data_IF_925671505262
#
_entry.id   IF_925671505262
#
_cell.length_a   1.000
_cell.length_b   1.000
_cell.length_c   1.000
_cell.angle_alpha   90.00
_cell.angle_beta   90.00
_cell.angle_gamma   90.00
#
_symmetry.space_group_name_H-M   'P 1'
#
loop_
_entity.id
_entity.type
_entity.pdbx_description
1 polymer ?
#
# COMPACT_ATOMS: atom_id res chain seq x y z
N UNK A 1 -1.35 -5.72 -19.24
CA UNK A 1 -2.21 -4.29 -19.25
C UNK A 1 -3.24 -3.17 -18.53
N UNK A 2 -3.07 -2.05 -18.93
CA UNK A 2 -2.87 -0.89 -17.89
C UNK A 2 -4.14 -0.69 -17.64
N UNK A 3 -5.02 -0.07 -16.75
CA UNK A 3 -6.13 0.13 -15.84
C UNK A 3 -6.82 0.71 -17.31
N UNK A 4 -5.70 1.84 -17.46
CA UNK A 4 -6.41 2.85 -18.42
C UNK A 4 -6.96 2.34 -19.85
N UNK A 5 -5.84 1.46 -20.36
CA UNK A 5 -6.07 0.61 -21.56
C UNK A 5 -7.55 -0.39 -21.41
N UNK A 6 -7.52 -0.85 -20.47
CA UNK A 6 -8.72 -2.00 -20.26
C UNK A 6 -9.60 -1.09 -19.92
N UNK A 7 -10.09 0.30 -19.42
CA UNK A 7 -11.30 0.89 -19.13
C UNK A 7 -11.35 1.29 -20.69
N UNK A 8 -11.17 1.52 -22.19
CA UNK A 8 -10.57 2.14 -23.05
C UNK A 8 -11.49 1.02 -23.83
N UNK A 9 -11.29 -0.18 -23.73
CA UNK A 9 -12.05 -1.50 -24.35
C UNK A 9 -12.82 -1.94 -23.48
N UNK A 10 -13.42 -1.42 -22.28
CA UNK A 10 -14.67 -1.65 -21.55
C UNK A 10 -14.37 -2.92 -21.04
N UNK A 11 -13.78 -3.63 -20.31
CA UNK A 11 -13.29 -5.11 -20.28
C UNK A 11 -13.67 -4.72 -18.87
N UNK A 12 -14.98 -4.57 -18.55
CA UNK A 12 -15.23 -4.18 -16.81
C UNK A 12 -15.55 -5.51 -16.22
N UNK A 13 -16.10 -6.65 -16.61
CA UNK A 13 -15.81 -7.73 -15.99
C UNK A 13 -14.60 -8.36 -15.38
N UNK A 14 -13.26 -7.78 -16.48
CA UNK A 14 -12.08 -8.60 -16.26
C UNK A 14 -11.11 -7.52 -15.24
N UNK A 15 -11.78 -6.28 -15.24
CA UNK A 15 -11.51 -5.16 -14.02
C UNK A 15 -11.73 -5.57 -12.85
N UNK A 16 -13.57 -5.61 -12.74
CA UNK A 16 -13.96 -6.12 -11.55
C UNK A 16 -13.53 -7.16 -10.84
N UNK A 17 -12.87 -8.85 -11.93
CA UNK A 17 -12.10 -10.32 -11.38
C UNK A 17 -10.68 -9.40 -10.97
N UNK A 18 -10.31 -8.63 -11.51
CA UNK A 18 -9.03 -8.22 -11.39
C UNK A 18 -8.61 -7.56 -9.78
N UNK A 19 -9.32 -6.18 -9.39
CA UNK A 19 -9.22 -5.72 -8.64
C UNK A 19 -10.68 -5.44 -7.59
N UNK A 20 -11.33 -5.73 -7.33
CA UNK A 20 -12.70 -6.64 -6.52
C UNK A 20 -12.99 -7.60 -6.69
N UNK A 21 -12.40 -8.55 -7.18
CA UNK A 21 -12.72 -10.20 -7.05
C UNK A 21 -12.73 -10.42 -5.80
N UNK A 22 -12.10 -10.05 -4.97
CA UNK A 22 -12.14 -10.22 -3.50
C UNK A 22 -13.33 -10.37 -3.12
N UNK A 23 -14.59 -9.88 -3.60
CA UNK A 23 -15.80 -9.57 -2.96
C UNK A 23 -16.78 -10.63 -3.28
N UNK A 24 -16.26 -11.08 -4.21
CA UNK A 24 -17.04 -12.37 -4.60
C UNK A 24 -16.50 -13.82 -4.16
N UNK A 25 -15.69 -13.58 -3.39
CA UNK A 25 -15.17 -14.83 -2.22
C UNK A 25 -16.11 -14.55 -1.12
N UNK A 26 -16.59 -16.00 -0.66
CA UNK A 26 -17.03 -16.67 0.62
C UNK A 26 -15.96 -16.85 1.66
N UNK A 27 -16.03 -16.53 2.77
CA UNK A 27 -15.36 -16.58 3.94
C UNK A 27 -14.13 -17.73 3.96
N UNK A 28 -14.45 -18.86 3.23
CA UNK A 28 -13.58 -19.96 3.16
C UNK A 28 -12.59 -19.29 2.30
N UNK A 29 -12.71 -18.90 1.15
CA UNK A 29 -11.90 -18.70 0.33
C UNK A 29 -11.05 -17.19 0.62
N UNK A 30 -11.64 -16.96 0.92
CA UNK A 30 -11.03 -15.71 1.84
C UNK A 30 -9.70 -15.97 2.83
N UNK A 31 -10.12 -16.52 3.88
CA UNK A 31 -9.16 -17.18 4.96
C UNK A 31 -8.23 -17.55 4.10
N UNK A 32 -8.48 -18.72 3.16
CA UNK A 32 -7.18 -19.05 2.69
C UNK A 32 -6.44 -18.79 2.25
N UNK A 33 -6.44 -17.69 1.75
CA UNK A 33 -5.59 -16.01 1.13
C UNK A 33 -4.85 -15.46 1.66
N UNK A 34 -5.85 -15.12 2.98
CA UNK A 34 -5.15 -15.01 3.80
C UNK A 34 -4.38 -15.39 4.98
N UNK A 35 -4.40 -17.21 5.15
CA UNK A 35 -3.19 -17.57 5.55
C UNK A 35 -1.90 -17.78 4.81
N UNK A 36 -2.15 -18.17 3.24
CA UNK A 36 -1.30 -17.94 2.58
C UNK A 36 -0.24 -17.05 2.51
N UNK A 37 -1.19 -15.62 2.53
CA UNK A 37 -0.02 -14.40 2.40
C UNK A 37 0.76 -14.18 3.90
N UNK A 38 -0.15 -14.75 5.00
CA UNK A 38 0.79 -14.42 6.06
C UNK A 38 2.08 -15.44 6.30
N UNK A 39 1.83 -16.62 5.86
CA UNK A 39 2.69 -17.59 5.74
C UNK A 39 3.72 -17.40 5.04
N UNK A 40 3.59 -16.83 3.39
CA UNK A 40 4.76 -15.73 2.37
C UNK A 40 5.22 -14.66 3.64
N UNK A 41 4.42 -13.78 4.39
CA UNK A 41 5.43 -12.46 4.83
C UNK A 41 6.16 -12.92 6.12
N UNK A 42 5.63 -14.56 6.40
CA UNK A 42 6.78 -15.38 8.25
C UNK A 42 7.72 -15.71 7.27
N UNK A 43 7.55 -16.29 6.04
CA UNK A 43 9.02 -16.61 5.42
C UNK A 43 9.74 -15.56 5.17
N UNK A 44 9.10 -14.69 4.24
CA UNK A 44 9.64 -13.43 3.95
C UNK A 44 11.04 -12.55 5.49
N UNK A 45 10.28 -12.43 6.21
CA UNK A 45 10.68 -11.76 7.62
C UNK A 45 11.83 -12.67 8.06
N UNK A 46 11.63 -13.96 8.82
CA UNK A 46 12.52 -14.34 9.11
C UNK A 46 14.51 -14.34 8.26
N UNK A 47 13.67 -14.16 7.08
CA UNK A 47 15.38 -14.13 6.08
C UNK A 47 15.87 -12.90 6.42
N UNK A 48 15.19 -11.77 6.69
CA UNK A 48 16.36 -10.65 7.28
C UNK A 48 16.92 -10.05 8.44
N UNK A 49 17.13 -9.17 8.84
CA UNK A 49 18.16 -9.09 9.97
C UNK A 49 16.89 -7.99 11.21
N UNK A 50 16.35 -7.10 10.40
CA UNK A 50 15.01 -6.54 11.41
C UNK A 50 13.98 -7.97 11.51
N UNK A 51 13.70 -8.89 10.76
CA UNK A 51 12.66 -10.04 11.39
C UNK A 51 13.56 -10.38 11.91
N UNK A 52 14.50 -11.33 12.47
CA UNK A 52 15.70 -12.20 13.37
C UNK A 52 15.48 -11.33 14.48
N UNK A 53 15.30 -10.18 14.28
CA UNK A 53 15.47 -9.07 16.00
C UNK A 53 13.37 -9.25 16.34
N UNK A 54 12.77 -9.23 15.62
CA UNK A 54 11.35 -8.77 15.98
C UNK A 54 10.96 -10.50 16.39
N UNK A 55 11.65 -11.61 15.48
CA UNK A 55 11.26 -13.25 15.80
C UNK A 55 11.96 -13.66 17.10
N UNK A 56 12.69 -12.67 17.35
CA UNK A 56 13.54 -13.36 18.64
C UNK A 56 14.76 -14.15 18.33
N UNK A 57 15.05 -14.25 16.97
CA UNK A 57 15.84 -15.78 16.28
C UNK A 57 14.57 -17.17 16.14
N UNK A 58 13.51 -16.73 16.58
CA UNK A 58 12.93 -18.13 15.85
C UNK A 58 11.82 -18.31 14.72
N UNK A 59 12.24 -19.16 14.46
CA UNK A 59 11.47 -19.52 12.82
C UNK A 59 10.11 -20.38 13.02
N UNK A 60 9.54 -19.19 13.04
CA UNK A 60 7.83 -19.77 13.09
C UNK A 60 7.64 -20.02 11.42
N UNK A 61 7.12 -21.23 10.92
CA UNK A 61 6.56 -22.02 9.68
C UNK A 61 4.89 -21.65 9.47
N UNK A 62 4.40 -21.57 10.53
CA UNK A 62 2.82 -21.42 10.62
C UNK A 62 2.37 -20.80 11.61
N UNK A 63 0.81 -19.92 10.72
CA UNK A 63 0.31 -18.98 11.65
C UNK A 63 0.63 -19.12 13.52
N UNK A 64 0.16 -20.08 13.31
CA UNK A 64 -0.54 -21.03 15.09
C UNK A 64 1.30 -20.68 15.77
N UNK A 65 2.78 -21.03 14.99
CA UNK A 65 3.75 -20.92 15.19
C UNK A 65 4.30 -19.34 15.82
N UNK A 66 4.10 -18.66 14.90
CA UNK A 66 3.97 -17.06 14.76
C UNK A 66 2.96 -16.82 15.49
N UNK A 67 1.98 -16.98 16.34
CA UNK A 67 1.33 -16.31 17.33
C UNK A 67 2.11 -16.88 19.03
N UNK A 68 2.44 -17.70 18.72
CA UNK A 68 3.10 -18.37 19.98
C UNK A 68 4.35 -17.89 20.62
N UNK A 69 4.95 -17.61 19.19
CA UNK A 69 6.48 -17.24 19.12
C UNK A 69 6.87 -15.83 19.34
N UNK A 70 6.23 -14.90 18.57
CA UNK A 70 6.20 -13.22 18.22
C UNK A 70 5.74 -12.71 19.42
N UNK A 71 5.72 -11.61 19.95
CA UNK A 71 5.67 -10.92 21.23
C UNK A 71 5.14 -9.67 20.01
N UNK A 72 3.76 -9.22 20.58
CA UNK A 72 3.10 -7.55 20.62
C UNK A 72 4.62 -6.72 20.67
N UNK A 73 4.69 -6.09 19.21
CA UNK A 73 6.02 -5.10 18.80
C UNK A 73 5.34 -3.79 18.94
N UNK A 74 5.93 -2.61 19.53
CA UNK A 74 5.56 -1.09 19.01
C UNK A 74 7.07 -0.16 17.81
N UNK A 75 6.19 0.70 17.35
CA UNK A 75 7.58 0.99 16.24
C UNK A 75 8.77 1.36 17.35
N UNK A 76 8.83 1.82 18.62
CA UNK A 76 9.97 1.37 19.14
C UNK A 76 10.70 0.44 19.40
N UNK A 77 10.57 -0.90 19.10
CA UNK A 77 11.26 -1.42 18.88
C UNK A 77 12.42 -1.72 17.53
N UNK A 78 11.70 -1.07 16.44
CA UNK A 78 12.70 -0.88 15.17
C UNK A 78 12.70 0.09 14.38
N UNK A 79 12.46 1.35 15.92
CA UNK A 79 12.71 2.96 15.49
C UNK A 79 14.18 2.99 14.79
N UNK A 80 14.81 2.24 15.55
CA UNK A 80 16.45 3.02 15.06
C UNK A 80 16.83 2.11 14.01
N UNK A 81 16.09 1.21 13.49
CA UNK A 81 16.21 0.67 11.95
C UNK A 81 15.54 1.91 11.07
N UNK A 82 14.67 2.28 10.85
CA UNK A 82 13.53 2.94 9.86
C UNK A 82 14.13 4.56 10.30
N UNK A 83 14.30 4.49 11.45
CA UNK A 83 14.82 6.34 11.30
C UNK A 83 15.86 6.23 11.08
N UNK A 84 17.48 5.75 10.55
CA UNK A 84 18.45 5.79 9.79
C UNK A 84 18.10 5.13 8.24
N UNK A 85 17.31 4.81 8.13
CA UNK A 85 16.79 3.82 6.44
C UNK A 85 17.41 2.79 6.55
N UNK A 86 17.86 1.80 7.37
CA UNK A 86 18.72 0.77 7.17
C UNK A 86 18.04 0.12 6.44
N UNK A 87 17.59 -0.21 5.01
CA UNK A 87 17.10 -1.08 3.86
C UNK A 87 18.18 -2.00 3.62
N UNK A 88 19.37 -2.38 4.42
CA UNK A 88 20.11 -3.36 4.36
C UNK A 88 19.21 -4.42 5.48
N UNK A 89 18.94 -4.47 6.31
CA UNK A 89 18.23 -4.65 7.17
C UNK A 89 16.74 -5.43 6.94
N UNK A 90 16.16 -4.55 6.16
CA UNK A 90 14.74 -5.10 5.89
C UNK A 90 14.68 -6.65 4.89
N UNK A 91 13.73 -6.91 4.87
CA UNK A 91 13.48 -8.41 3.96
C UNK A 91 13.68 -8.18 2.67
N UNK A 92 13.40 -6.88 2.05
CA UNK A 92 13.14 -6.52 0.58
C UNK A 92 13.63 -5.14 0.59
N UNK A 93 14.08 -4.37 -0.53
CA UNK A 93 14.56 -3.24 -1.05
C UNK A 93 13.59 -2.23 -1.09
N UNK A 94 13.53 -1.28 -0.14
CA UNK A 94 13.06 0.09 -0.45
C UNK A 94 12.92 0.71 -1.66
N UNK A 95 11.54 1.12 -2.37
CA UNK A 95 11.99 1.96 -3.34
C UNK A 95 11.41 3.50 -2.77
N UNK A 96 11.40 3.74 -2.22
CA UNK A 96 10.43 5.01 -1.57
C UNK A 96 10.77 4.73 0.00
N UNK A 97 11.03 5.50 1.07
CA UNK A 97 10.92 5.98 2.38
C UNK A 97 9.61 7.11 2.34
N UNK A 98 8.82 7.07 3.37
CA UNK A 98 7.63 7.81 3.61
C UNK A 98 8.15 7.97 4.74
N UNK A 99 7.24 8.99 5.56
CA UNK A 99 7.26 9.74 6.58
C UNK A 99 5.43 10.17 6.85
N UNK A 100 5.02 9.35 8.58
CA UNK A 100 4.44 10.16 8.80
C UNK A 100 4.59 11.07 10.15
N UNK A 101 3.51 12.04 10.44
CA UNK A 101 3.12 12.91 11.64
C UNK A 101 2.20 12.13 12.69
N UNK A 102 2.78 12.22 13.91
CA UNK A 102 2.03 11.39 14.97
C UNK A 102 1.98 12.78 16.22
N UNK A 103 0.88 13.37 16.40
CA UNK A 103 0.70 13.91 17.85
C UNK A 103 1.02 13.48 19.07
N UNK A 104 2.08 12.15 19.66
CA UNK A 104 1.99 11.90 20.47
C UNK A 104 3.27 10.73 20.49
N UNK A 105 4.21 10.19 21.57
CA UNK A 105 5.09 9.29 21.91
C UNK A 105 5.98 9.94 21.51
N UNK A 106 7.39 9.04 21.78
CA UNK A 106 8.54 9.03 21.68
C UNK A 106 9.51 10.09 20.31
N UNK A 107 8.73 9.32 19.06
CA UNK A 107 9.03 9.72 17.51
C UNK A 107 7.58 10.33 17.18
N UNK A 108 8.14 11.71 17.14
CA UNK A 108 6.64 13.07 16.49
C UNK A 108 6.95 12.19 15.03
N UNK A 109 7.43 12.13 14.46
CA UNK A 109 7.95 11.28 12.97
C UNK A 109 8.58 10.10 12.71
N UNK A 110 7.61 9.34 12.34
CA UNK A 110 7.91 7.94 11.83
C UNK A 110 7.87 7.74 10.48
N UNK A 111 9.17 6.82 10.78
CA UNK A 111 9.96 6.90 8.80
C UNK A 111 9.57 5.07 9.01
N UNK A 112 8.64 4.68 7.58
CA UNK A 112 8.79 3.42 7.12
C UNK A 112 9.13 3.34 5.26
N UNK A 113 9.15 2.48 5.02
CA UNK A 113 10.09 1.84 3.88
C UNK A 113 8.56 1.33 3.21
N UNK A 114 8.59 1.73 1.91
CA UNK A 114 7.71 1.04 0.77
C UNK A 114 8.81 0.13 -0.06
N UNK A 115 8.48 -0.89 -0.13
CA UNK A 115 8.84 -2.16 -1.49
C UNK A 115 8.56 -1.89 -2.59
N UNK A 116 8.75 -2.04 -3.75
CA UNK A 116 7.93 -2.55 -4.70
C UNK A 116 5.96 -3.25 -4.64
N UNK A 117 6.57 -4.65 -4.11
CA UNK A 117 5.46 -4.92 -3.96
C UNK A 117 4.16 -4.37 -2.87
N UNK A 118 4.57 -3.48 -1.68
CA UNK A 118 3.69 -2.92 -1.02
C UNK A 118 3.15 -1.67 -2.32
N UNK A 119 3.89 -1.01 -2.72
CA UNK A 119 3.47 0.03 -3.90
C UNK A 119 2.35 -0.87 -5.17
N UNK A 120 2.60 -1.99 -5.10
CA UNK A 120 1.38 -2.99 -6.49
C UNK A 120 0.30 -2.94 -5.45
N UNK A 121 0.64 -3.72 -4.08
CA UNK A 121 -0.99 -3.60 -3.40
C UNK A 121 -1.39 -2.59 -3.15
N UNK A 122 -0.96 -0.99 -2.92
CA UNK A 122 -0.92 -0.13 -2.28
C UNK A 122 -2.04 0.51 -3.63
N UNK A 123 -1.47 0.54 -5.18
CA UNK A 123 -2.26 1.07 -6.22
C UNK A 123 -3.45 -0.05 -6.72
N UNK A 124 -3.81 -1.17 -6.36
CA UNK A 124 -4.65 -2.38 -6.56
C UNK A 124 -5.71 -1.55 -5.32
N UNK A 125 -5.07 -1.36 -4.73
CA UNK A 125 -6.51 -0.74 -3.35
C UNK A 125 -7.46 0.63 -4.15
N UNK A 126 -6.29 1.47 -4.45
CA UNK A 126 -6.71 2.83 -4.97
C UNK A 126 -7.74 2.44 -6.48
N UNK A 127 -7.31 1.56 -7.05
CA UNK A 127 -7.81 1.22 -8.07
C UNK A 127 -8.83 0.29 -8.00
N UNK A 128 -9.06 -0.52 -6.67
CA UNK A 128 -10.48 -0.95 -6.47
C UNK A 128 -11.21 -0.01 -5.87
N UNK A 129 -10.33 0.64 -4.77
CA UNK A 129 -11.61 1.93 -4.36
C UNK A 129 -11.97 3.09 -5.70
N UNK A 130 -11.75 3.43 -6.70
CA UNK A 130 -11.92 4.27 -7.56
C UNK A 130 -13.46 3.37 -8.61
N UNK A 131 -12.87 2.04 -8.45
CA UNK A 131 -14.30 1.56 -9.00
C UNK A 131 -15.53 1.31 -8.14
N UNK A 132 -15.45 1.13 -6.92
CA UNK A 132 -16.33 0.95 -5.81
C UNK A 132 -16.85 2.19 -5.40
N UNK A 133 -16.08 3.38 -5.45
CA UNK A 133 -17.13 4.52 -5.09
C UNK A 133 -17.65 4.75 -6.52
N UNK A 134 -17.73 4.46 -7.56
CA UNK A 134 -18.73 4.87 -8.66
C UNK A 134 -19.54 3.74 -8.96
N UNK A 135 -19.49 2.70 -8.02
CA UNK A 135 -19.94 1.48 -8.52
C UNK A 135 -21.38 0.76 -8.06
N UNK A 136 -22.31 0.38 -8.72
CA UNK A 136 -23.92 0.04 -8.37
C UNK A 136 -23.95 -1.02 -8.67
N UNK A 137 -23.24 -2.20 -8.55
CA UNK A 137 -22.97 -3.49 -8.75
C UNK A 137 -22.15 -3.93 -8.99
N UNK A 138 -21.75 -5.30 -9.22
CA UNK A 138 -20.90 -5.96 -9.63
C UNK A 138 -20.65 -5.82 -11.30
N UNK A 139 -19.25 -5.29 -11.84
CA UNK A 139 -19.03 -4.96 -12.70
C UNK A 139 -19.20 -3.97 -13.58
N UNK A 140 -20.15 -2.84 -12.91
CA UNK A 140 -21.40 -1.55 -13.06
C UNK A 140 -20.46 -0.51 -12.11
N UNK A 141 -19.59 0.01 -12.91
CA UNK A 141 -18.61 1.19 -12.21
C UNK A 141 -18.51 1.99 -13.67
N UNK A 142 -18.62 3.56 -13.36
CA UNK A 142 -18.57 4.72 -13.89
C UNK A 142 -17.27 5.50 -13.89
N UNK A 143 -16.10 4.72 -14.18
CA UNK A 143 -14.89 5.30 -13.72
C UNK A 143 -14.85 6.07 -15.26
N UNK A 144 -14.03 6.74 -16.20
CA UNK A 144 -13.73 7.14 -17.08
C UNK A 144 -12.29 7.85 -17.54
N UNK A 145 -11.86 7.50 -18.10
CA UNK A 145 -10.51 8.05 -18.59
C UNK A 145 -9.95 9.64 -18.56
N UNK A 146 -11.42 10.48 -19.11
CA UNK A 146 -11.56 11.83 -19.18
C UNK A 146 -11.40 12.49 -17.36
N UNK A 147 -11.69 11.25 -16.38
CA UNK A 147 -12.01 12.16 -15.24
C UNK A 147 -10.31 12.38 -14.46
N UNK A 148 -11.26 13.47 -13.46
CA UNK A 148 -9.75 14.25 -12.73
C UNK A 148 -9.84 14.22 -11.86
N UNK A 149 -8.76 14.07 -10.82
CA UNK A 149 -8.76 13.93 -9.47
C UNK A 149 -7.68 15.01 -8.74
N UNK A 150 -9.09 15.48 -8.04
CA UNK A 150 -8.60 16.39 -6.89
C UNK A 150 -7.23 16.22 -5.84
N UNK A 151 -6.32 16.77 -5.91
CA UNK A 151 -5.37 16.44 -4.89
C UNK A 151 -5.03 17.34 -4.20
N UNK A 152 -5.83 17.53 -3.42
CA UNK A 152 -5.34 18.10 -1.88
C UNK A 152 -4.14 17.63 -0.74
N UNK A 153 -3.56 16.31 -1.20
CA UNK A 153 -2.94 15.53 0.00
C UNK A 153 -1.65 16.08 0.04
N UNK A 154 -0.77 16.32 0.91
CA UNK A 154 0.53 16.48 1.15
C UNK A 154 1.84 15.08 0.49
N UNK A 155 2.52 16.31 -0.31
CA UNK A 155 3.31 15.15 -1.05
C UNK A 155 4.29 14.32 -0.57
N UNK A 156 5.27 13.39 -1.16
CA UNK A 156 6.39 12.73 -0.77
C UNK A 156 7.25 14.09 -0.03
N UNK A 157 7.57 13.57 1.28
CA UNK A 157 7.71 11.85 2.00
C UNK A 157 6.54 11.74 2.67
N UNK A 158 5.31 12.27 2.39
CA UNK A 158 4.17 11.75 3.48
C UNK A 158 3.87 10.99 2.73
N UNK A 159 2.76 9.73 3.58
CA UNK A 159 1.81 8.68 2.79
C UNK A 159 1.11 8.73 1.83
N UNK A 160 0.48 10.22 2.13
CA UNK A 160 -0.49 10.78 0.92
C UNK A 160 0.42 10.82 -0.48
N UNK A 161 1.51 11.12 -0.50
CA UNK A 161 2.23 11.30 -1.74
C UNK A 161 2.57 9.86 -2.10
N UNK A 162 2.48 8.70 -1.72
CA UNK A 162 2.45 7.66 -2.36
C UNK A 162 1.34 7.11 -3.99
N UNK A 163 0.34 8.34 -3.35
CA UNK A 163 -1.05 8.46 -4.39
C UNK A 163 -0.33 8.26 -5.86
N UNK A 164 -0.27 9.59 -6.00
CA UNK A 164 0.03 9.81 -7.44
C UNK A 164 1.52 9.12 -8.26
N UNK A 165 2.00 8.54 -7.25
CA UNK A 165 3.25 7.69 -7.63
C UNK A 165 2.66 6.58 -8.32
N UNK A 166 1.52 6.01 -7.27
CA UNK A 166 1.16 4.19 -7.48
C UNK A 166 0.72 4.05 -8.66
N UNK A 167 -0.47 5.36 -9.21
CA UNK A 167 -1.21 5.57 -10.79
C UNK A 167 -0.51 5.67 -11.37
N UNK A 168 0.72 6.86 -11.52
CA UNK A 168 1.50 7.55 -12.92
C UNK A 168 1.39 6.13 -14.25
N UNK A 169 1.20 5.06 -13.49
CA UNK A 169 1.47 4.27 -14.88
C UNK A 169 0.09 3.47 -15.41
N UNK A 170 -1.06 3.60 -14.90
CA UNK A 170 -1.77 2.64 -14.66
C UNK A 170 -3.08 3.84 -15.29
N UNK A 171 -2.76 4.88 -14.90
CA UNK A 171 -4.76 5.63 -15.49
C UNK A 171 -3.44 6.85 -15.89
N UNK A 172 -3.85 7.62 -16.67
CA UNK A 172 -3.37 8.75 -17.23
C UNK A 172 -4.22 10.65 -17.22
N UNK A 173 -5.36 10.27 -16.00
CA UNK A 173 -6.38 11.34 -15.01
C UNK A 173 -5.48 12.26 -14.87
N UNK A 174 -5.72 13.36 -15.23
CA UNK A 174 -5.56 14.53 -14.54
C UNK A 174 -5.92 15.19 -13.36
N UNK A 175 -4.48 15.33 -12.28
CA UNK A 175 -4.49 15.61 -11.44
C UNK A 175 -4.41 17.52 -11.27
N UNK A 176 -5.51 17.73 -10.15
CA UNK A 176 -6.19 19.28 -10.05
C UNK A 176 -5.51 19.42 -8.44
N UNK A 177 -4.67 20.49 -8.44
CA UNK A 177 -3.66 20.64 -8.96
C UNK A 177 -2.38 19.82 -9.70
N UNK A 178 -2.31 20.07 -10.50
CA UNK A 178 -0.68 18.99 -11.33
C UNK A 178 -0.05 18.54 -10.51
N UNK A 179 0.54 17.11 -10.10
CA UNK A 179 1.60 16.86 -8.76
C UNK A 179 2.81 17.78 -8.67
N UNK A 180 3.16 18.08 -10.01
CA UNK A 180 4.18 18.72 -9.62
C UNK A 180 4.45 20.25 -9.16
N UNK A 181 2.85 21.03 -9.19
CA UNK A 181 2.74 22.30 -8.73
C UNK A 181 2.33 21.55 -7.38
N UNK A 182 1.94 20.92 -7.23
CA UNK A 182 0.95 20.37 -5.25
C UNK A 182 2.10 20.07 -4.73
N UNK A 183 3.55 20.00 -5.16
CA UNK A 183 5.12 19.55 -3.93
C UNK A 183 5.27 20.73 -4.34
N UNK A 184 5.00 22.03 -4.60
CA UNK A 184 5.76 23.47 -4.22
C UNK A 184 4.70 24.28 -3.88
N UNK A 185 3.31 23.67 -3.77
CA UNK A 185 2.47 25.00 -2.91
C UNK A 185 2.26 23.97 -1.04
N UNK A 186 2.04 25.42 -0.21
CA UNK A 186 1.59 24.78 0.77
C UNK A 186 0.65 24.12 1.71
N UNK A 187 0.50 23.92 2.55
CA UNK A 187 -1.46 23.22 2.87
C UNK A 187 -2.26 24.02 2.49
N UNK A 188 -2.42 25.02 2.99
CA UNK A 188 -3.52 26.27 2.69
C UNK A 188 -3.78 27.06 1.36
N UNK A 189 -2.50 26.69 -0.05
CA UNK A 189 -2.71 26.68 -0.67
C UNK A 189 -3.55 25.60 -2.23
N UNK A 190 -2.93 24.52 -1.76
CA UNK A 190 -3.80 23.18 -2.01
C UNK A 190 -5.43 22.88 -1.98
N UNK A 191 -5.20 23.60 -0.34
CA UNK A 191 -6.92 23.15 -0.07
C UNK A 191 -7.76 24.40 -0.67
#
# INVERSE_FOLDING_TARGET
MKFEEKLKKRQYDQMWSEYCGFLDLDIDGYMRIQTRLMEEQIALWSGSALGRRILDDKHPRTIEEFRRAVKLTSYEDYADILLQKRGDMLPDTPIVWIQTTWEGGRHPVKVAPYTSGMLDTYRNNILACLMLSTSNGRGKFNVRATDKILYALAPLPYATGLFPLALREEIGMEFLPPVKDAVKMTFSERN
#
